data_IF_599443795125
#
_entry.id   IF_599443795125
#
_cell.length_a   1.000
_cell.length_b   1.000
_cell.length_c   1.000
_cell.angle_alpha   90.00
_cell.angle_beta   90.00
_cell.angle_gamma   90.00
#
_symmetry.space_group_name_H-M   'P 1'
#
loop_
_entity.id
_entity.type
_entity.pdbx_description
1 polymer ?
#
# COMPACT_ATOMS: atom_id res chain seq x y z
N UNK A 1 1.20 13.74 1.47
CA UNK A 1 1.40 13.19 2.79
C UNK A 1 1.57 11.47 1.90
N UNK A 2 3.50 11.27 2.59
CA UNK A 2 3.81 9.78 2.39
C UNK A 2 3.54 9.21 3.61
N UNK A 3 2.95 7.76 3.69
CA UNK A 3 2.86 6.55 4.47
C UNK A 3 3.26 5.80 4.55
N UNK A 4 3.76 5.19 5.40
CA UNK A 4 4.50 3.35 5.17
C UNK A 4 3.96 2.61 6.06
N UNK A 5 2.90 1.43 5.58
CA UNK A 5 2.66 0.66 6.25
C UNK A 5 3.39 -0.77 5.94
N UNK A 6 4.33 -1.13 6.84
CA UNK A 6 5.56 -1.77 6.66
C UNK A 6 5.65 -2.45 8.21
N UNK A 7 6.02 -3.23 8.54
CA UNK A 7 6.27 -4.69 9.77
C UNK A 7 7.81 -3.82 10.32
N UNK A 8 8.50 -3.90 9.56
CA UNK A 8 9.91 -3.63 9.56
C UNK A 8 10.88 -2.95 9.43
N UNK A 9 10.51 -2.27 7.59
CA UNK A 9 11.66 -1.04 7.20
C UNK A 9 11.01 0.18 7.83
N UNK A 10 11.69 1.10 7.54
CA UNK A 10 11.74 2.56 7.77
C UNK A 10 12.50 3.39 6.65
N UNK A 11 11.49 4.41 6.28
CA UNK A 11 11.80 4.94 5.42
C UNK A 11 11.69 6.37 5.88
N UNK A 12 12.17 7.73 5.55
CA UNK A 12 12.02 9.05 5.32
C UNK A 12 10.95 9.22 5.05
N UNK A 13 9.55 8.82 5.56
CA UNK A 13 7.99 9.23 5.16
C UNK A 13 7.43 9.76 6.61
N UNK A 14 6.28 10.31 6.46
CA UNK A 14 6.03 11.51 7.30
C UNK A 14 5.11 10.89 8.24
N UNK A 15 4.68 9.36 7.83
CA UNK A 15 4.16 8.30 8.83
C UNK A 15 4.60 6.68 8.53
N UNK A 16 5.08 6.03 9.82
CA UNK A 16 5.19 4.99 9.75
C UNK A 16 4.42 3.88 10.22
N UNK A 17 3.73 2.79 9.72
CA UNK A 17 2.43 2.17 10.43
C UNK A 17 3.26 0.50 10.47
N UNK A 18 2.78 0.50 11.99
CA UNK A 18 3.55 -1.50 11.93
C UNK A 18 2.86 -2.92 11.81
N UNK A 19 1.49 -2.09 11.49
CA UNK A 19 0.48 -3.23 11.70
C UNK A 19 -0.92 -2.89 10.74
N UNK A 20 -1.79 -3.63 9.81
CA UNK A 20 -2.65 -3.52 9.31
C UNK A 20 -3.64 -2.46 9.72
N UNK A 21 -4.65 -2.56 11.21
CA UNK A 21 -4.92 -1.84 11.18
C UNK A 21 -4.63 -0.33 11.74
N UNK A 22 -3.44 0.08 11.78
CA UNK A 22 -3.07 1.35 12.11
C UNK A 22 -3.12 2.14 10.52
N UNK A 23 -2.36 0.94 9.87
CA UNK A 23 -2.23 1.49 8.44
C UNK A 23 -3.43 1.81 7.61
N UNK A 24 -4.27 0.89 8.10
CA UNK A 24 -6.32 1.68 7.94
C UNK A 24 -6.60 2.69 8.44
N UNK A 25 -6.25 2.90 9.23
CA UNK A 25 -6.64 3.99 10.14
C UNK A 25 -5.99 5.07 9.90
N UNK A 26 -5.07 5.22 9.50
CA UNK A 26 -3.86 6.16 8.58
C UNK A 26 -4.83 7.04 7.70
N UNK A 27 -5.10 5.81 6.70
CA UNK A 27 -5.54 6.05 5.35
C UNK A 27 -6.72 6.80 5.34
N UNK A 28 -7.95 6.07 6.20
CA UNK A 28 -8.84 6.64 6.62
C UNK A 28 -8.75 8.31 7.10
N UNK A 29 -7.90 8.96 8.10
CA UNK A 29 -7.66 9.54 9.05
C UNK A 29 -6.89 10.83 8.18
N UNK A 30 -5.96 10.88 7.19
CA UNK A 30 -5.29 11.21 6.86
C UNK A 30 -5.08 12.01 5.11
N UNK A 31 -4.59 12.44 4.56
CA UNK A 31 -4.79 13.13 3.42
C UNK A 31 -3.36 12.47 3.24
N UNK A 32 -3.52 10.57 2.32
CA UNK A 32 -2.40 10.27 2.41
C UNK A 32 -2.51 10.40 0.02
N UNK A 33 -0.90 10.63 -0.03
CA UNK A 33 -1.00 10.96 -1.54
C UNK A 33 0.33 9.59 -2.09
N UNK A 34 0.89 9.44 -1.00
CA UNK A 34 2.07 8.28 -1.60
C UNK A 34 2.01 7.13 -0.29
N UNK A 35 1.07 5.96 -1.15
CA UNK A 35 1.34 4.59 0.29
C UNK A 35 2.85 3.80 -0.09
N UNK A 36 3.37 3.54 1.17
CA UNK A 36 4.33 2.66 0.50
C UNK A 36 3.95 1.24 1.28
N UNK A 37 4.05 0.53 0.76
CA UNK A 37 2.93 -0.67 1.36
C UNK A 37 4.22 -2.05 1.16
N UNK A 38 4.18 -3.14 2.18
CA UNK A 38 4.51 -4.61 2.27
C UNK A 38 3.54 -5.21 2.42
N UNK A 39 3.61 -6.05 1.80
CA UNK A 39 2.85 -7.48 1.83
C UNK A 39 2.68 -8.19 2.95
N UNK A 40 3.65 -8.22 3.67
CA UNK A 40 3.85 -9.55 4.87
C UNK A 40 3.84 -8.13 6.27
N UNK A 41 2.66 -8.59 6.93
CA UNK A 41 2.44 -7.85 8.38
C UNK A 41 3.33 -8.87 9.43
N UNK A 42 3.12 -10.45 9.19
CA UNK A 42 3.34 -11.49 10.19
C UNK A 42 1.92 -11.48 11.02
N UNK A 43 1.01 -11.27 10.16
CA UNK A 43 -0.86 -11.20 10.75
C UNK A 43 -1.30 -11.82 9.83
N UNK A 44 -2.70 -12.28 9.92
CA UNK A 44 -3.38 -13.28 9.30
C UNK A 44 -4.42 -11.86 7.46
N UNK A 45 -4.05 -10.48 7.73
CA UNK A 45 -4.27 -9.69 6.44
C UNK A 45 -2.89 -9.11 6.16
N UNK A 46 -3.13 -9.06 4.57
CA UNK A 46 -1.89 -8.56 3.77
C UNK A 46 -1.84 -7.53 3.26
N UNK A 47 -1.03 -6.94 2.57
CA UNK A 47 -0.83 -5.99 1.91
C UNK A 47 -2.34 -6.02 0.60
N UNK A 48 -1.89 -7.06 0.40
CA UNK A 48 -3.20 -7.49 -0.86
C UNK A 48 -4.47 -6.89 -0.20
N UNK A 49 -4.83 -7.37 0.71
CA UNK A 49 -5.99 -6.55 1.51
C UNK A 49 -6.08 -5.75 2.17
N UNK A 50 -5.17 -4.51 2.46
CA UNK A 50 -5.31 -3.41 2.28
C UNK A 50 -5.69 -2.67 1.08
N UNK A 51 -4.98 -3.02 -0.35
CA UNK A 51 -5.52 -2.41 -1.35
C UNK A 51 -7.07 -2.85 -1.49
N UNK A 52 -7.46 -4.26 -1.25
CA UNK A 52 -8.73 -4.20 -1.52
C UNK A 52 -9.92 -3.61 -0.56
N UNK A 53 -9.37 -3.58 0.44
CA UNK A 53 -10.08 -2.67 1.40
C UNK A 53 -10.45 -1.02 1.10
N UNK A 54 -9.07 -0.28 1.11
CA UNK A 54 -8.94 0.81 0.22
C UNK A 54 -9.30 1.36 -0.96
N UNK A 55 -9.57 0.15 -1.67
CA UNK A 55 -10.26 0.29 -3.19
C UNK A 55 -11.94 0.74 -2.65
N UNK A 56 -12.31 -0.07 -1.95
CA UNK A 56 -13.67 -0.61 -1.79
C UNK A 56 -14.15 0.65 -0.68
N UNK A 57 -13.51 1.78 -0.48
CA UNK A 57 -13.87 3.04 0.47
C UNK A 57 -12.96 3.92 -0.21
N UNK A 58 -12.75 3.66 -1.01
CA UNK A 58 -11.89 5.10 -2.19
C UNK A 58 -11.12 5.78 -1.35
N UNK A 59 -9.92 5.16 -0.74
CA UNK A 59 -9.29 5.65 0.25
C UNK A 59 -7.72 5.12 -0.01
N UNK A 60 -7.38 4.81 -1.65
CA UNK A 60 -6.40 4.53 -2.39
C UNK A 60 -5.90 5.99 -2.73
N UNK A 61 -4.28 5.89 -2.24
CA UNK A 61 -3.85 7.26 -3.12
C UNK A 61 -3.54 6.97 -4.44
N UNK A 62 -3.63 8.85 -4.71
CA UNK A 62 -2.91 8.64 -6.49
C UNK A 62 -1.63 8.01 -6.87
N UNK A 63 -0.90 7.84 -5.80
CA UNK A 63 0.80 6.76 -6.19
C UNK A 63 0.18 5.69 -4.63
N UNK A 64 0.95 4.84 -5.09
CA UNK A 64 1.25 3.67 -4.62
C UNK A 64 2.26 3.08 -4.88
N UNK A 65 3.72 2.56 -3.62
CA UNK A 65 4.93 1.60 -4.16
C UNK A 65 4.99 0.70 -3.50
N UNK A 66 5.46 -0.55 -3.81
CA UNK A 66 5.20 -1.88 -3.64
C UNK A 66 6.90 -2.04 -3.02
N UNK A 67 6.61 -2.06 -1.55
CA UNK A 67 8.17 -2.45 -0.91
C UNK A 67 8.22 -3.45 -0.53
N UNK A 68 7.81 -4.37 -0.85
CA UNK A 68 7.74 -5.76 -0.44
C UNK A 68 9.01 -6.30 -0.76
N UNK A 69 9.54 -7.55 -0.07
CA UNK A 69 10.66 -8.13 -0.87
C UNK A 69 9.60 -9.45 -1.19
N UNK A 70 8.35 -9.89 -1.16
CA UNK A 70 7.55 -11.31 -1.71
C UNK A 70 7.66 -11.71 -3.40
N UNK A 71 8.26 -11.86 -4.12
CA UNK A 71 7.52 -11.53 -5.45
C UNK A 71 6.49 -12.20 -5.42
N UNK A 72 5.82 -13.22 -5.37
CA UNK A 72 4.43 -13.55 -5.47
C UNK A 72 3.19 -12.01 -4.83
N UNK A 73 3.50 -11.75 -3.34
CA UNK A 73 3.47 -10.61 -3.11
C UNK A 73 2.66 -9.76 -3.85
N UNK A 74 3.93 -8.60 -4.35
CA UNK A 74 4.33 -8.27 -5.43
C UNK A 74 3.17 -8.12 -6.50
N UNK A 75 3.37 -9.38 -6.80
CA UNK A 75 2.60 -9.86 -8.23
C UNK A 75 0.75 -9.59 -8.32
N UNK A 76 0.50 -9.73 -7.04
CA UNK A 76 -0.85 -10.26 -6.56
C UNK A 76 -1.17 -8.62 -6.31
N UNK A 77 -0.42 -7.50 -5.46
CA UNK A 77 -1.05 -6.24 -5.08
C UNK A 77 -0.78 -5.43 -6.43
N UNK A 78 0.44 -5.95 -7.39
CA UNK A 78 0.06 -4.89 -8.69
C UNK A 78 -1.00 -5.36 -9.58
N UNK A 79 -1.57 -6.97 -9.41
CA UNK A 79 -2.73 -7.30 -10.22
C UNK A 79 -3.62 -6.06 -9.90
N UNK A 80 -4.27 -6.13 -8.31
CA UNK A 80 -5.30 -5.39 -7.91
C UNK A 80 -4.93 -4.17 -8.13
N UNK A 81 -3.84 -3.77 -7.94
CA UNK A 81 -3.72 -2.14 -8.26
C UNK A 81 -4.19 -2.01 -9.98
N UNK A 82 -3.45 -2.47 -10.77
CA UNK A 82 -4.06 -2.87 -12.48
C UNK A 82 -5.58 -2.99 -12.59
N UNK A 83 -6.07 -3.65 -12.21
CA UNK A 83 -7.88 -3.86 -11.74
C UNK A 83 -7.98 -2.65 -11.08
N UNK A 84 -7.62 -1.67 -10.46
CA UNK A 84 -8.16 -0.31 -9.77
C UNK A 84 -7.62 0.76 -10.45
N UNK A 85 -7.43 0.60 -11.67
CA UNK A 85 -6.97 1.87 -12.86
C UNK A 85 -5.41 2.40 -12.45
N UNK A 86 -4.74 1.60 -11.70
CA UNK A 86 -3.53 2.16 -11.99
C UNK A 86 -2.54 1.90 -12.65
N UNK A 87 -1.53 2.32 -13.47
CA UNK A 87 -0.49 1.74 -14.04
C UNK A 87 1.04 2.25 -13.15
N UNK A 88 1.56 1.05 -14.20
CA UNK A 88 3.50 1.59 -13.40
C UNK A 88 4.31 1.20 -14.83
N UNK A 89 5.52 1.56 -14.83
CA UNK A 89 6.40 1.37 -15.78
C UNK A 89 7.77 0.43 -15.27
N UNK A 90 7.78 0.58 -13.63
CA UNK A 90 8.99 -0.44 -13.08
C UNK A 90 8.16 -2.09 -12.42
N UNK A 91 6.89 -1.88 -12.53
CA UNK A 91 6.34 -3.25 -11.49
C UNK A 91 6.40 -2.65 -9.98
N UNK A 92 6.91 -1.22 -9.77
CA UNK A 92 7.30 -1.67 -8.52
C UNK A 92 6.35 0.25 -7.89
N UNK A 93 6.35 1.06 -8.81
CA UNK A 93 5.30 2.45 -8.75
C UNK A 93 4.30 2.69 -9.38
N UNK A 94 3.47 2.71 -8.53
CA UNK A 94 1.86 2.69 -9.18
C UNK A 94 1.02 4.05 -9.39
N UNK A 95 0.25 4.04 -10.36
CA UNK A 95 -0.06 6.03 -10.35
C UNK A 95 -1.22 5.53 -10.99
N UNK A 96 -2.81 6.65 -10.65
CA UNK A 96 -3.76 6.67 -11.11
C UNK A 96 -4.07 8.31 -11.36
N UNK A 97 -4.48 8.70 -12.54
CA UNK A 97 -4.72 9.86 -13.19
C UNK A 97 -6.18 10.39 -13.21
#
# INVERSE_FOLDING_TARGET
MELLIDATRTYSVDKVTRCVQQGKRALREMPVETLYLDHHFGERETGSDIIRWARERHLLPKQVVLVTASPRGRSDMAQLLRDAGYRSGDGIRYMKF
#
